data_IF_954179318807
#
_entry.id   IF_954179318807
#
_cell.length_a   1.000
_cell.length_b   1.000
_cell.length_c   1.000
_cell.angle_alpha   90.00
_cell.angle_beta   90.00
_cell.angle_gamma   90.00
#
_symmetry.space_group_name_H-M   'P 1'
#
loop_
_entity.id
_entity.type
_entity.pdbx_description
1 polymer ?
#
# COMPACT_ATOMS: atom_id res chain seq x y z
N UNK A 1 1.08 5.48 -7.11
CA UNK A 1 1.51 5.97 -8.18
C UNK A 1 1.14 4.80 -9.81
N UNK A 2 1.10 3.32 -9.14
CA UNK A 2 0.72 2.61 -10.53
C UNK A 2 -0.54 2.66 -11.51
N UNK A 3 -1.93 3.28 -10.87
CA UNK A 3 -3.00 3.96 -12.16
C UNK A 3 -1.93 4.77 -13.11
N UNK A 4 -1.18 6.04 -12.84
CA UNK A 4 -0.21 6.56 -13.52
C UNK A 4 0.57 6.40 -14.30
N UNK A 5 1.04 5.30 -13.92
CA UNK A 5 2.25 4.91 -14.44
C UNK A 5 1.63 4.02 -15.88
N UNK A 6 1.15 3.07 -15.59
CA UNK A 6 0.35 2.84 -16.99
C UNK A 6 -0.68 3.28 -18.18
N UNK A 7 -1.16 4.37 -17.39
CA UNK A 7 -2.22 5.45 -17.95
C UNK A 7 -1.62 6.10 -19.55
N UNK A 8 -2.59 6.51 -20.22
CA UNK A 8 -2.81 7.52 -21.67
C UNK A 8 -2.50 8.71 -20.77
N UNK A 9 -1.83 9.88 -21.53
CA UNK A 9 -1.86 11.42 -21.28
C UNK A 9 -2.76 11.97 -20.99
N UNK A 10 -4.17 12.01 -21.32
CA UNK A 10 -5.17 12.24 -21.20
C UNK A 10 -5.90 12.17 -20.01
N UNK A 11 -5.64 11.22 -19.51
CA UNK A 11 -6.33 10.27 -18.17
C UNK A 11 -5.27 10.05 -16.94
N UNK A 12 -4.14 10.98 -17.16
CA UNK A 12 -3.15 10.87 -15.95
C UNK A 12 -3.65 11.49 -14.72
N UNK A 13 -4.07 12.52 -14.75
CA UNK A 13 -4.37 13.06 -13.34
C UNK A 13 -5.50 12.40 -12.93
N UNK A 14 -6.75 12.36 -13.63
CA UNK A 14 -7.31 11.52 -13.38
C UNK A 14 -7.35 10.47 -12.48
N UNK A 15 -6.44 9.53 -13.08
CA UNK A 15 -5.51 8.13 -13.02
C UNK A 15 -5.30 7.94 -11.34
N UNK A 16 -4.35 9.38 -10.88
CA UNK A 16 -3.73 9.77 -9.88
C UNK A 16 -5.03 9.87 -8.72
N UNK A 17 -6.11 10.69 -9.36
CA UNK A 17 -7.02 11.36 -8.10
C UNK A 17 -7.81 9.79 -7.81
N UNK A 18 -8.22 9.18 -8.49
CA UNK A 18 -9.40 8.35 -8.74
C UNK A 18 -8.23 6.80 -7.28
N UNK A 19 -7.13 6.43 -8.12
CA UNK A 19 -6.04 5.77 -7.87
C UNK A 19 -5.86 6.07 -6.40
N UNK A 20 -5.60 7.23 -6.05
CA UNK A 20 -5.30 7.88 -4.82
C UNK A 20 -6.32 7.77 -2.98
N UNK A 21 -7.27 8.44 -3.57
CA UNK A 21 -8.91 8.12 -2.88
C UNK A 21 -9.25 6.62 -2.76
N UNK A 22 -9.08 5.83 -3.75
CA UNK A 22 -9.59 4.26 -3.06
C UNK A 22 -7.92 3.81 -3.14
N UNK A 23 -6.98 4.57 -2.93
CA UNK A 23 -5.99 3.35 -1.99
C UNK A 23 -5.93 4.20 -0.52
N UNK A 24 -6.87 5.43 -0.25
CA UNK A 24 -7.08 4.96 1.25
C UNK A 24 -8.72 4.45 1.67
N UNK A 25 -9.09 4.05 0.79
CA UNK A 25 -10.46 3.29 1.09
C UNK A 25 -10.33 2.04 2.13
N UNK A 26 -9.10 1.72 1.93
CA UNK A 26 -8.90 -0.03 3.02
C UNK A 26 -9.26 0.88 4.31
N UNK A 27 -8.01 1.83 4.93
CA UNK A 27 -8.19 2.34 6.03
C UNK A 27 -9.52 2.63 6.89
N UNK A 28 -10.73 2.90 5.70
CA UNK A 28 -11.86 3.12 6.28
C UNK A 28 -12.43 2.48 7.57
N UNK A 29 -11.47 0.84 7.40
CA UNK A 29 -11.90 -0.03 8.53
C UNK A 29 -11.73 0.36 10.03
N UNK A 30 -10.93 1.72 10.24
CA UNK A 30 -11.07 2.27 11.63
C UNK A 30 -12.29 2.72 12.02
N UNK A 31 -13.34 2.89 11.30
CA UNK A 31 -14.57 3.27 11.33
C UNK A 31 -14.99 2.58 12.69
N UNK A 32 -14.99 1.20 12.36
CA UNK A 32 -15.17 -0.51 12.29
C UNK A 32 -14.75 -0.08 14.44
N UNK A 33 -16.07 0.41 14.75
CA UNK A 33 -15.93 1.01 16.43
C UNK A 33 -16.95 0.33 17.90
N UNK A 34 -16.75 -0.27 18.47
CA UNK A 34 -17.88 -0.49 19.07
C UNK A 34 -17.74 0.35 20.89
N UNK A 35 -18.85 0.45 21.19
CA UNK A 35 -18.76 1.01 22.31
C UNK A 35 -18.60 0.06 24.08
N UNK A 36 -18.92 -1.53 23.70
CA UNK A 36 -19.04 -2.51 24.18
C UNK A 36 -17.09 -2.81 24.82
N UNK A 37 -16.90 -3.49 23.36
CA UNK A 37 -15.24 -3.69 22.70
C UNK A 37 -14.81 -2.76 22.43
N UNK A 38 -13.31 -2.23 23.17
CA UNK A 38 -12.89 -1.38 23.11
C UNK A 38 -11.69 -1.68 21.76
N UNK A 39 -11.72 -2.86 21.90
CA UNK A 39 -10.12 -3.62 21.35
C UNK A 39 -10.99 -4.30 19.50
N UNK A 40 -12.09 -4.00 19.22
CA UNK A 40 -12.37 -4.39 18.04
C UNK A 40 -11.79 -3.53 17.22
N UNK A 41 -11.11 -2.36 16.83
CA UNK A 41 -11.21 -2.14 15.86
C UNK A 41 -9.80 -2.48 15.31
N UNK A 42 -8.70 -2.51 17.01
CA UNK A 42 -7.61 -3.52 16.61
C UNK A 42 -8.15 -4.92 15.78
N UNK A 43 -8.68 -5.57 16.31
CA UNK A 43 -8.77 -6.85 15.27
C UNK A 43 -8.94 -6.51 14.07
N UNK A 44 -10.10 -5.54 13.36
CA UNK A 44 -10.61 -5.94 12.26
C UNK A 44 -9.59 -4.31 11.65
N UNK A 45 -8.85 -3.79 11.97
CA UNK A 45 -7.59 -2.88 11.10
C UNK A 45 -6.77 -3.94 10.72
N UNK A 46 -7.00 -3.37 9.35
CA UNK A 46 -6.05 -4.28 8.87
C UNK A 46 -6.58 -5.83 8.16
N UNK A 47 -7.28 -6.18 8.08
CA UNK A 47 -7.96 -7.44 8.59
C UNK A 47 -8.96 -7.53 6.63
N UNK A 48 -10.03 -7.55 6.82
CA UNK A 48 -10.13 -7.79 5.41
C UNK A 48 -10.38 -7.19 4.03
N UNK A 49 -10.63 -6.23 4.72
CA UNK A 49 -9.77 -4.83 3.98
C UNK A 49 -8.76 -4.70 2.86
N UNK A 50 -7.65 -5.02 3.82
CA UNK A 50 -6.66 -5.17 3.47
C UNK A 50 -6.21 -6.47 2.51
N UNK A 51 -7.45 -7.85 2.54
CA UNK A 51 -7.22 -8.73 1.56
C UNK A 51 -6.99 -8.74 0.27
N UNK A 52 -6.19 -10.15 -0.28
CA UNK A 52 -5.99 -9.97 -1.83
C UNK A 52 -7.13 -9.98 -2.46
N UNK A 53 -8.39 -10.91 -1.54
CA UNK A 53 -9.56 -11.49 -2.22
C UNK A 53 -10.57 -10.03 -2.07
N UNK A 54 -10.08 -9.19 -1.43
CA UNK A 54 -11.30 -7.74 -0.98
C UNK A 54 -10.63 -7.00 -2.32
N UNK A 55 -9.18 -6.86 -2.82
CA UNK A 55 -8.84 -6.05 -3.44
C UNK A 55 -9.41 -5.95 -4.58
N UNK A 56 -10.43 -6.66 -5.62
CA UNK A 56 -10.72 -6.23 -6.55
C UNK A 56 -12.10 -6.06 -6.24
N UNK A 57 -12.83 -6.51 -5.47
CA UNK A 57 -14.10 -6.17 -3.98
C UNK A 57 -13.79 -4.34 -4.17
N UNK A 58 -13.45 -4.10 -3.25
CA UNK A 58 -12.87 -2.57 -2.85
C UNK A 58 -13.18 -1.87 -4.05
N UNK A 59 -11.78 -2.01 -5.40
CA UNK A 59 -11.66 -1.93 -6.34
C UNK A 59 -13.03 -1.48 -7.05
N UNK A 60 -13.56 -2.41 -7.44
CA UNK A 60 -14.95 -2.23 -7.42
C UNK A 60 -15.79 -1.09 -7.14
N UNK A 61 -16.06 -1.32 -6.04
CA UNK A 61 -17.02 -0.75 -5.19
C UNK A 61 -16.58 0.77 -5.48
N UNK A 62 -15.29 1.41 -5.04
CA UNK A 62 -14.58 2.52 -5.12
C UNK A 62 -14.87 3.10 -6.68
N UNK A 63 -14.69 2.28 -7.57
CA UNK A 63 -14.80 2.16 -8.93
C UNK A 63 -15.64 3.21 -9.52
N UNK A 64 -17.14 2.11 -9.01
CA UNK A 64 -18.19 2.60 -9.30
C UNK A 64 -18.69 4.13 -8.47
N UNK A 65 -18.78 3.84 -7.47
CA UNK A 65 -19.33 5.08 -6.80
C UNK A 65 -18.25 6.38 -7.30
N UNK A 66 -16.96 6.36 -7.14
CA UNK A 66 -16.61 7.28 -8.04
C UNK A 66 -16.77 8.06 -9.51
N UNK A 67 -16.78 6.25 -10.39
CA UNK A 67 -17.61 6.94 -11.27
C UNK A 67 -19.07 7.65 -11.72
N UNK A 68 -19.80 7.73 -10.58
CA UNK A 68 -21.25 8.49 -10.49
C UNK A 68 -21.20 9.48 -9.98
N UNK A 69 -20.28 9.79 -9.00
CA UNK A 69 -20.40 11.31 -8.84
C UNK A 69 -19.18 12.07 -9.63
N UNK A 70 -17.87 11.35 -9.87
CA UNK A 70 -16.80 12.48 -11.23
C UNK A 70 -16.70 12.06 -11.97
N UNK A 71 -16.47 10.56 -12.24
CA UNK A 71 -16.05 10.13 -13.53
C UNK A 71 -17.10 10.47 -15.17
N UNK A 72 -18.10 10.12 -14.77
CA UNK A 72 -19.06 10.36 -15.81
C UNK A 72 -18.88 11.94 -16.38
N UNK A 73 -18.87 12.78 -15.48
CA UNK A 73 -18.80 14.26 -15.70
C UNK A 73 -17.35 14.84 -16.75
N UNK A 74 -16.44 14.14 -15.90
CA UNK A 74 -15.08 13.86 -16.98
C UNK A 74 -14.90 13.59 -17.68
N UNK A 75 -15.88 12.55 -18.58
CA UNK A 75 -15.27 12.10 -19.66
C UNK A 75 -15.01 10.63 -19.37
N UNK A 76 -14.88 9.81 -18.21
CA UNK A 76 -13.96 8.86 -17.80
C UNK A 76 -15.20 7.64 -17.90
N UNK A 77 -14.91 6.28 -18.69
CA UNK A 77 -15.50 5.52 -18.86
C UNK A 77 -15.96 4.36 -17.37
N UNK A 78 -16.72 3.49 -16.97
CA UNK A 78 -17.09 3.13 -15.94
C UNK A 78 -15.51 1.89 -15.22
N UNK A 79 -15.00 0.90 -16.66
CA UNK A 79 -14.55 0.66 -16.78
C UNK A 79 -12.58 0.88 -16.31
N UNK A 80 -12.50 2.49 -16.82
CA UNK A 80 -11.69 3.25 -16.73
C UNK A 80 -11.17 3.53 -14.87
N UNK A 81 -12.59 4.40 -14.08
CA UNK A 81 -12.77 4.10 -13.47
C UNK A 81 -12.17 2.80 -12.23
N UNK A 82 -12.92 2.22 -12.40
CA UNK A 82 -12.82 0.81 -11.51
C UNK A 82 -10.93 0.61 -11.72
N UNK A 83 -10.44 0.45 -13.07
CA UNK A 83 -8.99 0.26 -13.35
C UNK A 83 -7.99 0.88 -11.87
N UNK A 84 -8.65 2.50 -12.56
CA UNK A 84 -7.57 3.06 -11.95
C UNK A 84 -7.86 3.04 -10.18
N UNK A 85 -9.02 2.64 -9.33
CA UNK A 85 -9.36 2.68 -8.36
C UNK A 85 -8.79 0.83 -7.60
N UNK A 86 -9.16 -0.61 -8.34
CA UNK A 86 -8.60 -1.58 -8.26
C UNK A 86 -6.71 -1.52 -8.17
N UNK A 87 -6.20 -0.52 -8.78
CA UNK A 87 -4.93 -0.43 -9.08
C UNK A 87 -4.30 0.73 -7.27
N UNK A 88 -5.48 1.86 -7.47
CA UNK A 88 -4.80 2.33 -5.95
C UNK A 88 -5.03 1.40 -5.07
N UNK A 89 -6.19 0.75 -4.80
CA UNK A 89 -7.07 0.02 -3.53
C UNK A 89 -5.83 -1.33 -3.17
N UNK A 90 -5.14 -1.96 -4.36
CA UNK A 90 -3.95 -2.96 -4.12
C UNK A 90 -2.54 -2.55 -3.93
N UNK A 91 -2.85 -1.40 -4.44
CA UNK A 91 -1.09 -0.59 -4.14
C UNK A 91 -1.07 -0.74 -2.89
N UNK A 92 -2.31 -0.04 -1.65
CA UNK A 92 -2.22 0.35 -0.62
C UNK A 92 -2.34 -1.20 0.39
N UNK A 93 -3.17 -2.12 -0.30
CA UNK A 93 -2.68 -3.24 0.78
C UNK A 93 -1.52 -4.05 0.72
N UNK A 94 -0.76 -3.65 -0.27
CA UNK A 94 0.59 -4.58 -0.57
C UNK A 94 1.74 -3.86 -0.11
N UNK A 95 1.53 -2.68 0.12
CA UNK A 95 2.72 -1.82 1.04
C UNK A 95 1.67 -1.67 2.33
N UNK A 96 1.03 -2.23 3.46
CA UNK A 96 0.81 -2.29 4.67
C UNK A 96 1.63 -3.78 4.83
N UNK A 97 1.49 -4.47 4.05
CA UNK A 97 2.15 -5.57 4.30
C UNK A 97 3.68 -5.62 4.50
N UNK A 98 4.63 -4.68 3.83
CA UNK A 98 5.93 -4.34 3.27
C UNK A 98 6.12 -3.67 5.10
N UNK A 99 5.12 -3.40 5.94
CA UNK A 99 5.38 -2.55 7.17
C UNK A 99 5.18 -3.31 8.25
N UNK A 100 5.56 -2.82 9.62
CA UNK A 100 5.89 -3.76 10.45
C UNK A 100 4.58 -3.94 11.40
N UNK A 101 3.45 -3.22 11.04
CA UNK A 101 2.18 -3.70 11.96
C UNK A 101 1.79 -4.85 10.69
N UNK A 102 2.02 -4.99 9.42
CA UNK A 102 1.43 -5.63 8.87
C UNK A 102 -0.19 -5.86 8.65
N UNK A 103 -0.66 -6.84 7.38
CA UNK A 103 -1.71 -6.97 7.10
C UNK A 103 -2.37 -8.46 7.29
N UNK A 104 -3.84 -8.73 7.16
CA UNK A 104 -4.30 -10.18 7.17
C UNK A 104 -4.12 -10.71 5.36
N UNK A 105 -3.75 -10.38 5.04
CA UNK A 105 -3.09 -10.58 3.47
C UNK A 105 -3.76 -11.60 2.87
N UNK A 106 -4.54 -12.78 3.08
CA UNK A 106 -4.38 -13.87 2.93
C UNK A 106 -5.93 -14.58 3.72
N UNK A 107 -6.63 -13.53 4.29
CA UNK A 107 -8.27 -13.68 5.09
C UNK A 107 -8.77 -13.64 3.39
N UNK A 108 -10.25 -14.73 3.46
CA UNK A 108 -10.85 -15.60 4.81
C UNK A 108 -9.82 -16.94 5.22
N UNK A 109 -8.52 -16.83 4.43
CA UNK A 109 -8.34 -18.35 4.36
C UNK A 109 -7.28 -18.70 5.23
N UNK A 110 -6.35 -17.48 5.95
CA UNK A 110 -6.01 -17.34 6.88
C UNK A 110 -5.63 -16.15 7.58
N UNK A 111 -5.84 -16.20 9.16
CA UNK A 111 -5.80 -15.37 9.97
C UNK A 111 -4.13 -14.21 10.35
N UNK A 112 -3.47 -15.23 9.53
CA UNK A 112 -1.84 -14.77 9.98
C UNK A 112 -1.75 -13.35 9.68
N UNK A 113 -1.23 -12.32 10.28
CA UNK A 113 -0.71 -10.96 9.53
C UNK A 113 0.84 -11.23 9.21
N UNK A 114 0.78 -10.61 8.04
CA UNK A 114 1.58 -10.69 6.92
C UNK A 114 2.64 -9.48 7.43
N UNK A 115 3.49 -9.38 8.04
CA UNK A 115 4.63 -8.38 8.26
C UNK A 115 5.75 -8.55 7.59
N UNK A 116 6.52 -7.59 6.75
CA UNK A 116 7.71 -8.10 5.64
C UNK A 116 8.46 -7.51 6.89
N UNK A 117 8.34 -6.20 7.18
CA UNK A 117 9.57 -5.79 8.49
C UNK A 117 10.17 -4.62 7.44
N UNK A 118 9.97 -4.01 6.08
CA UNK A 118 10.91 -3.64 4.80
C UNK A 118 10.81 -1.80 4.96
N UNK A 119 9.51 -1.47 5.14
CA UNK A 119 9.32 0.36 5.34
C UNK A 119 8.93 0.45 6.80
N UNK A 120 9.21 1.82 7.28
CA UNK A 120 8.62 1.95 8.21
C UNK A 120 6.72 2.72 8.00
N UNK A 121 6.15 2.99 8.48
CA UNK A 121 4.40 3.02 8.65
C UNK A 121 4.63 4.47 8.21
N UNK A 122 5.79 5.24 8.81
CA UNK A 122 5.68 6.49 8.42
C UNK A 122 6.88 6.64 8.49
N UNK A 123 7.76 6.79 6.56
CA UNK A 123 8.55 7.29 6.03
C UNK A 123 8.67 8.22 5.04
N UNK A 124 9.22 9.17 5.64
CA UNK A 124 9.31 10.32 4.60
C UNK A 124 10.29 10.41 3.34
N UNK A 125 11.27 9.58 3.89
CA UNK A 125 12.56 9.38 2.41
C UNK A 125 12.06 8.40 1.19
N UNK A 126 11.07 7.69 1.62
CA UNK A 126 10.19 6.87 0.66
C UNK A 126 8.97 7.77 0.29
N UNK A 127 8.00 8.10 1.12
CA UNK A 127 7.11 8.87 0.78
C UNK A 127 6.88 10.29 -0.05
N UNK A 128 8.17 11.15 0.41
CA UNK A 128 8.48 12.74 -0.31
C UNK A 128 8.61 12.49 -1.47
N UNK A 129 9.71 11.82 -1.89
CA UNK A 129 10.20 11.72 -3.49
C UNK A 129 9.13 11.03 -4.16
N UNK A 130 8.37 10.17 -3.40
CA UNK A 130 7.14 9.58 -4.29
C UNK A 130 6.06 10.81 -4.63
N UNK A 131 5.90 11.49 -3.59
CA UNK A 131 4.28 11.93 -4.02
C UNK A 131 5.09 13.17 -5.06
N UNK A 132 6.48 13.85 -4.51
CA UNK A 132 6.72 15.24 -5.25
C UNK A 132 6.73 14.42 -7.20
N UNK A 133 7.16 13.42 -6.93
CA UNK A 133 7.03 13.01 -8.57
C UNK A 133 6.10 12.49 -9.68
N UNK A 134 5.13 12.45 -7.97
CA UNK A 134 3.65 12.16 -9.12
C UNK A 134 2.86 13.54 -9.03
N UNK A 135 2.89 14.46 -8.33
CA UNK A 135 2.67 15.58 -8.40
C UNK A 135 3.04 16.84 -10.01
N UNK A 136 4.06 16.02 -10.05
CA UNK A 136 5.13 16.62 -11.40
C UNK A 136 4.58 15.68 -12.39
N UNK A 137 4.26 14.72 -12.53
CA UNK A 137 3.53 13.58 -13.66
C UNK A 137 2.11 14.51 -13.56
N UNK A 138 1.69 14.69 -13.21
CA UNK A 138 0.63 15.43 -13.32
C UNK A 138 0.06 17.07 -13.58
N UNK A 139 0.80 17.73 -12.88
CA UNK A 139 1.72 19.15 -13.45
C UNK A 139 1.61 18.98 -14.84
N UNK A 140 2.51 18.07 -15.04
CA UNK A 140 3.49 17.90 -16.42
C UNK A 140 2.76 17.46 -17.47
N UNK A 141 1.91 16.76 -17.44
CA UNK A 141 1.13 15.84 -18.21
C UNK A 141 2.01 14.48 -18.33
N UNK A 142 3.05 14.31 -17.59
CA UNK A 142 4.38 13.27 -18.41
C UNK A 142 3.70 11.92 -17.90
N UNK A 143 3.79 10.85 -18.22
CA UNK A 143 4.07 9.26 -17.56
C UNK A 143 5.16 9.47 -16.91
N UNK A 144 5.99 9.62 -17.59
CA UNK A 144 7.38 9.11 -17.13
C UNK A 144 8.12 9.55 -15.87
N UNK A 145 7.67 10.56 -15.15
CA UNK A 145 8.01 11.03 -13.95
C UNK A 145 6.91 9.92 -12.87
N UNK A 146 5.55 9.06 -12.96
CA UNK A 146 5.39 8.70 -12.33
C UNK A 146 5.59 7.13 -12.34
N UNK A 147 6.40 7.06 -13.92
CA UNK A 147 7.44 5.74 -14.12
C UNK A 147 8.65 5.52 -13.39
N UNK A 148 9.45 6.96 -13.08
CA UNK A 148 10.29 7.21 -12.26
C UNK A 148 10.07 7.00 -10.68
N UNK A 149 8.80 7.20 -10.18
CA UNK A 149 8.07 7.26 -8.89
C UNK A 149 7.66 5.61 -8.57
N UNK A 150 7.63 5.33 -9.44
CA UNK A 150 7.21 3.14 -9.33
C UNK A 150 8.96 2.84 -9.26
N UNK A 151 9.57 3.25 -9.92
CA UNK A 151 10.94 2.93 -10.34
C UNK A 151 11.51 2.96 -8.74
N UNK A 152 11.55 3.99 -8.12
CA UNK A 152 11.97 4.70 -6.62
C UNK A 152 11.02 3.83 -5.81
N UNK A 153 9.88 3.56 -6.06
CA UNK A 153 9.35 2.51 -5.31
C UNK A 153 10.09 1.49 -5.00
N UNK A 154 10.37 0.50 -5.95
CA UNK A 154 10.68 -0.79 -6.44
C UNK A 154 12.37 -0.71 -5.44
N UNK A 155 13.07 0.33 -6.40
CA UNK A 155 14.64 0.73 -5.94
C UNK A 155 14.44 0.76 -3.73
N UNK A 156 13.49 1.49 -3.59
CA UNK A 156 13.23 1.42 -1.82
C UNK A 156 12.90 -0.12 -0.87
N UNK A 157 11.96 -0.47 -2.05
CA UNK A 157 11.98 -1.88 -1.10
C UNK A 157 12.77 -2.95 -1.00
N UNK A 158 13.67 -3.14 -2.82
CA UNK A 158 14.62 -3.43 -2.66
C UNK A 158 16.05 -3.30 -1.18
N UNK A 159 15.99 -1.83 -1.30
CA UNK A 159 16.68 -1.77 -0.26
C UNK A 159 16.67 -2.36 1.57
N UNK A 160 15.16 -1.81 1.57
CA UNK A 160 14.61 -2.52 2.62
C UNK A 160 14.99 -4.05 3.20
N UNK A 161 14.80 -4.64 2.07
CA UNK A 161 14.72 -6.18 2.47
C UNK A 161 15.90 -6.60 2.63
N UNK A 162 17.14 -5.63 1.67
CA UNK A 162 18.78 -6.34 2.15
C UNK A 162 19.06 -5.62 3.47
N UNK A 163 18.52 -4.50 3.89
CA UNK A 163 18.92 -3.81 5.23
C UNK A 163 17.68 -4.93 6.19
N UNK A 164 16.72 -5.69 6.16
CA UNK A 164 16.39 -6.38 6.68
C UNK A 164 17.03 -7.42 7.14
N UNK A 165 17.58 -8.08 5.59
CA UNK A 165 18.38 -9.43 5.97
C UNK A 165 19.58 -9.39 6.82
N UNK A 166 20.24 -8.39 6.66
CA UNK A 166 21.37 -8.04 7.08
C UNK A 166 21.00 -7.92 8.74
N UNK A 167 20.22 -7.13 9.07
CA UNK A 167 19.91 -7.07 10.73
C UNK A 167 19.53 -8.48 11.02
N UNK A 168 18.82 -9.53 10.88
CA UNK A 168 18.44 -10.41 10.86
C UNK A 168 19.68 -11.48 10.98
N UNK A 169 20.51 -11.39 9.98
CA UNK A 169 21.67 -11.99 10.24
C UNK A 169 22.97 -11.56 11.17
N UNK A 170 23.32 -10.23 11.73
CA UNK A 170 23.69 -9.48 12.40
C UNK A 170 23.36 -10.06 13.64
N UNK A 171 21.56 -10.51 14.02
CA UNK A 171 21.18 -10.34 15.07
C UNK A 171 21.26 -12.10 15.54
N UNK A 172 21.32 -12.69 14.79
CA UNK A 172 22.01 -14.47 14.99
C UNK A 172 23.17 -14.43 15.76
N UNK A 173 24.30 -13.72 14.95
CA UNK A 173 25.47 -13.62 15.58
C UNK A 173 25.79 -13.00 17.05
N UNK A 174 25.10 -12.33 16.77
CA UNK A 174 24.93 -11.80 18.61
C UNK A 174 24.68 -12.79 19.57
N UNK A 175 23.69 -13.30 19.04
CA UNK A 175 22.78 -14.39 19.98
C UNK A 175 23.70 -15.19 20.47
N UNK A 176 24.21 -16.12 18.87
CA UNK A 176 25.48 -17.17 18.85
C UNK A 176 26.61 -16.59 19.91
N UNK A 177 27.22 -15.82 20.08
CA UNK A 177 28.35 -15.22 20.75
C UNK A 177 28.02 -15.29 22.29
N UNK A 178 26.54 -14.87 22.55
CA UNK A 178 26.25 -14.60 24.23
C UNK A 178 26.25 -15.89 24.38
N UNK A 179 25.27 -16.85 23.77
CA UNK A 179 25.38 -18.11 24.23
C UNK A 179 26.42 -18.80 24.91
N UNK A 180 27.90 -18.67 23.55
CA UNK A 180 29.08 -18.82 23.82
C UNK A 180 29.91 -18.38 25.19
N UNK A 181 29.49 -17.34 25.84
CA UNK A 181 30.03 -16.53 26.26
C UNK A 181 29.49 -17.18 28.09
N UNK A 182 27.98 -17.64 27.92
CA UNK A 182 27.71 -18.40 29.57
C UNK A 182 27.91 -20.06 29.26
N UNK A 183 28.00 -20.53 28.29
CA UNK A 183 28.88 -22.06 28.59
C UNK A 183 30.44 -21.80 28.92
N UNK A 184 31.04 -21.22 28.89
CA UNK A 184 32.63 -20.87 29.71
C UNK A 184 32.32 -20.50 30.42
N UNK A 185 31.20 -20.42 31.70
CA UNK A 185 31.44 -20.09 33.05
C UNK A 185 30.87 -21.72 33.84
#
# INVERSE_FOLDING_TARGET
VLPQSVVKKSNLVFAGIFGFIAGMAPDLDVLIRSDTDPLLFLEYHRQFTHSLIFIPIGGLVCGVILYWLIGKWIGLTWKQSIFFCALGYGTHALLDACTSYGTMLFWPFSEERISWNIISIIDPIFTLPTLCLLVIAGVKKKKGYAQLALAWTFLYISLGLIQRDNAIEMGKKKEKNRNHKFVRI
#
